data_IF_424605377854
#
_entry.id   IF_424605377854
#
_cell.length_a   1.000
_cell.length_b   1.000
_cell.length_c   1.000
_cell.angle_alpha   90.00
_cell.angle_beta   90.00
_cell.angle_gamma   90.00
#
_symmetry.space_group_name_H-M   'P 1'
#
loop_
_entity.id
_entity.type
_entity.pdbx_description
1 polymer ?
#
# COMPACT_ATOMS: atom_id res chain seq x y z
N UNK A 1 6.96 -6.28 30.44
CA UNK A 1 6.75 -5.18 29.40
C UNK A 1 6.03 -5.71 28.19
N UNK A 2 5.65 -4.97 27.47
CA UNK A 2 4.95 -5.28 26.50
C UNK A 2 6.77 -5.68 25.47
N UNK A 3 6.22 -6.92 25.15
CA UNK A 3 7.80 -7.29 23.45
C UNK A 3 7.55 -6.56 22.92
N UNK A 4 8.67 -5.58 22.13
CA UNK A 4 8.25 -4.54 21.45
C UNK A 4 8.78 -5.67 20.06
N UNK A 5 7.31 -5.10 18.79
CA UNK A 5 7.14 -6.57 17.80
C UNK A 5 8.28 -5.72 16.48
N UNK A 6 9.39 -6.55 16.60
CA UNK A 6 10.37 -6.68 15.77
C UNK A 6 10.05 -6.30 14.15
N UNK A 7 9.08 -6.26 13.91
CA UNK A 7 8.21 -5.86 12.39
C UNK A 7 8.40 -4.06 12.62
N UNK A 8 8.22 -3.71 13.65
CA UNK A 8 8.02 -2.35 13.65
C UNK A 8 9.05 -1.31 13.97
N UNK A 9 9.74 -1.91 14.47
CA UNK A 9 11.59 -1.12 14.55
C UNK A 9 12.47 -1.47 13.28
N UNK A 10 13.39 -0.71 12.84
CA UNK A 10 14.94 -0.69 12.58
C UNK A 10 15.31 -2.15 12.74
N UNK A 11 15.88 -2.75 11.74
CA UNK A 11 16.98 -4.31 11.30
C UNK A 11 17.93 -3.52 11.73
N UNK A 12 18.70 -3.61 13.40
CA UNK A 12 19.83 -4.00 14.01
C UNK A 12 20.37 -5.06 12.89
N UNK A 13 20.06 -5.89 12.47
CA UNK A 13 20.93 -7.24 11.78
C UNK A 13 21.65 -6.51 10.72
N UNK A 14 23.07 -7.81 10.83
CA UNK A 14 23.71 -7.68 9.49
C UNK A 14 22.53 -7.53 8.50
N UNK A 15 23.00 -6.70 7.37
CA UNK A 15 23.01 -6.57 6.36
C UNK A 15 21.11 -6.49 6.16
N UNK A 16 20.52 -5.38 7.40
CA UNK A 16 19.21 -5.13 7.51
C UNK A 16 18.38 -6.75 7.47
N UNK A 17 19.01 -7.62 7.81
CA UNK A 17 18.00 -8.93 7.32
C UNK A 17 17.00 -8.65 8.35
N UNK A 18 15.47 -9.52 8.30
CA UNK A 18 14.80 -9.45 9.42
C UNK A 18 15.09 -10.29 10.04
N UNK A 19 14.88 -10.13 11.79
CA UNK A 19 15.31 -10.89 12.78
C UNK A 19 14.21 -11.91 13.18
N UNK A 20 14.38 -13.07 11.92
CA UNK A 20 13.40 -14.26 11.89
C UNK A 20 13.16 -14.64 13.19
N UNK A 21 14.41 -14.90 14.16
CA UNK A 21 14.52 -15.91 15.91
C UNK A 21 13.50 -15.28 16.41
N UNK A 22 13.09 -13.76 16.70
CA UNK A 22 12.19 -12.72 17.17
C UNK A 22 11.29 -12.59 16.60
N UNK A 23 10.78 -12.75 15.56
CA UNK A 23 9.18 -12.43 14.88
C UNK A 23 8.77 -13.73 14.91
N UNK A 24 7.38 -13.35 15.55
CA UNK A 24 6.59 -14.39 15.88
C UNK A 24 4.97 -14.61 15.43
N UNK A 25 3.93 -15.44 15.14
CA UNK A 25 3.22 -15.35 14.53
C UNK A 25 2.22 -14.22 14.38
N UNK A 26 2.33 -13.80 16.27
CA UNK A 26 1.24 -12.85 16.94
C UNK A 26 1.98 -11.34 16.34
N UNK A 27 2.83 -11.21 16.05
CA UNK A 27 3.48 -9.84 15.42
C UNK A 27 2.90 -9.31 14.36
N UNK A 28 2.37 -10.13 13.48
CA UNK A 28 2.12 -10.49 11.81
C UNK A 28 0.54 -9.23 11.77
N UNK A 29 -0.28 -9.61 13.04
CA UNK A 29 -1.95 -8.92 12.30
C UNK A 29 -1.54 -7.46 12.64
N UNK A 30 -0.83 -7.13 14.28
CA UNK A 30 -0.65 -6.04 14.23
C UNK A 30 0.53 -5.04 13.48
N UNK A 31 0.86 -5.48 13.25
CA UNK A 31 1.98 -4.49 12.05
C UNK A 31 1.13 -4.62 10.85
N UNK A 32 0.66 -5.27 10.22
CA UNK A 32 0.22 -5.22 8.84
C UNK A 32 -1.02 -3.96 9.39
N UNK A 33 -1.74 -4.17 10.19
CA UNK A 33 -3.15 -3.24 10.85
C UNK A 33 -1.71 -1.89 10.71
N UNK A 34 -0.82 -1.31 11.38
CA UNK A 34 -0.02 -0.23 11.88
C UNK A 34 0.24 0.06 10.40
N UNK A 35 0.69 -0.90 9.33
CA UNK A 35 1.31 -0.25 8.60
C UNK A 35 0.35 0.39 7.40
N UNK A 36 -1.01 -0.45 7.57
CA UNK A 36 -1.94 0.26 6.76
C UNK A 36 -2.69 1.44 7.02
N UNK A 37 -2.74 1.91 8.64
CA UNK A 37 -3.15 3.09 9.43
C UNK A 37 -1.58 4.28 8.62
N UNK A 38 -0.81 3.79 8.80
CA UNK A 38 0.17 4.84 8.57
C UNK A 38 0.28 5.10 6.83
N UNK A 39 0.04 4.08 6.32
CA UNK A 39 -0.26 4.35 4.55
C UNK A 39 -1.21 5.16 4.44
N UNK A 40 -2.42 5.13 5.35
CA UNK A 40 -3.89 6.16 5.09
C UNK A 40 -3.34 7.65 5.17
N UNK A 41 -2.45 7.60 6.76
CA UNK A 41 -2.17 8.95 6.99
C UNK A 41 -0.81 9.34 5.99
N UNK A 42 -0.34 8.84 5.57
CA UNK A 42 0.05 9.22 4.18
C UNK A 42 -0.46 9.60 3.32
N UNK A 43 -1.20 8.95 2.87
CA UNK A 43 -2.46 9.56 1.72
C UNK A 43 -2.92 10.75 2.15
N UNK A 44 -3.38 10.69 2.92
CA UNK A 44 -4.32 12.10 4.03
C UNK A 44 -3.60 13.20 3.62
N UNK A 45 -2.35 12.88 3.71
CA UNK A 45 -1.42 14.22 3.70
C UNK A 45 -1.39 14.62 2.28
N UNK A 46 -0.87 13.57 1.72
CA UNK A 46 -1.31 13.79 -0.26
C UNK A 46 -2.61 14.76 -0.20
N UNK A 47 -3.52 14.37 -0.40
CA UNK A 47 -4.82 14.77 -0.49
C UNK A 47 -5.11 15.79 0.14
N UNK A 48 -4.66 16.09 1.53
CA UNK A 48 -5.08 17.64 2.04
C UNK A 48 -3.90 18.40 2.01
N UNK A 49 -2.55 18.54 0.80
CA UNK A 49 -1.90 19.40 0.76
C UNK A 49 -2.54 20.63 0.42
N UNK A 50 -2.13 21.65 0.85
CA UNK A 50 -2.79 22.80 0.17
C UNK A 50 -1.97 23.16 -0.62
N UNK A 51 -0.79 22.96 -1.22
CA UNK A 51 0.16 23.59 -2.21
C UNK A 51 -0.23 22.67 -3.29
N UNK A 52 -0.20 23.05 -4.84
CA UNK A 52 -0.79 23.11 -6.07
C UNK A 52 0.12 21.35 -5.92
N UNK A 53 -0.48 20.81 -7.10
CA UNK A 53 -0.08 19.34 -6.74
C UNK A 53 1.18 19.40 -7.77
N UNK A 54 1.65 18.56 -7.69
CA UNK A 54 3.55 18.34 -8.21
C UNK A 54 3.72 16.85 -8.73
N UNK A 55 4.70 16.69 -9.11
CA UNK A 55 5.99 15.32 -9.25
C UNK A 55 6.22 15.00 -7.91
N UNK A 56 6.80 16.29 -7.42
CA UNK A 56 7.22 16.03 -5.72
C UNK A 56 5.95 15.39 -4.62
N UNK A 57 5.54 16.24 -4.29
CA UNK A 57 4.14 16.32 -3.67
C UNK A 57 2.84 15.34 -3.81
N UNK A 58 3.48 14.64 -4.87
CA UNK A 58 1.95 14.06 -5.53
C UNK A 58 2.69 12.68 -5.67
N UNK A 59 3.25 12.36 -6.91
CA UNK A 59 3.76 11.08 -7.46
C UNK A 59 4.64 10.62 -6.59
N UNK A 60 5.92 11.28 -6.50
CA UNK A 60 6.88 10.73 -5.43
C UNK A 60 6.41 10.14 -4.20
N UNK A 61 5.72 11.26 -3.58
CA UNK A 61 5.23 10.94 -1.90
C UNK A 61 4.20 9.96 -1.67
N UNK A 62 3.38 9.58 -3.05
CA UNK A 62 2.92 8.64 -3.32
C UNK A 62 3.79 7.08 -3.57
N UNK A 63 4.71 7.53 -4.09
CA UNK A 63 5.67 6.20 -4.31
C UNK A 63 6.69 5.71 -3.28
N UNK A 64 6.62 6.97 -2.38
CA UNK A 64 7.32 6.64 -0.98
C UNK A 64 6.50 5.57 0.22
N UNK A 65 4.88 6.18 0.16
CA UNK A 65 3.62 5.52 1.11
C UNK A 65 3.83 4.21 1.43
N UNK A 66 3.40 4.24 2.24
CA UNK A 66 3.42 2.11 2.77
C UNK A 66 4.76 1.65 2.78
N UNK A 67 5.56 2.35 3.17
CA UNK A 67 7.13 1.25 3.24
C UNK A 67 7.01 0.53 4.71
N UNK A 68 6.08 0.80 5.33
CA UNK A 68 6.53 -0.21 6.63
C UNK A 68 5.27 -1.54 6.04
N UNK A 69 4.17 -1.07 5.32
CA UNK A 69 2.95 -2.15 4.84
C UNK A 69 3.91 -3.06 3.88
N UNK A 70 4.23 -2.39 3.58
CA UNK A 70 5.35 -3.21 2.26
C UNK A 70 6.58 -4.12 2.66
N UNK A 71 7.29 -3.41 4.23
CA UNK A 71 8.22 -4.08 4.79
C UNK A 71 7.46 -5.49 5.49
N UNK A 72 6.63 -5.27 6.16
CA UNK A 72 5.56 -6.02 7.00
C UNK A 72 5.04 -7.32 5.84
N UNK A 73 4.47 -6.69 5.01
CA UNK A 73 4.10 -7.63 3.54
C UNK A 73 5.22 -8.86 2.78
N UNK A 74 6.28 -8.05 2.88
CA UNK A 74 7.63 -8.67 1.83
C UNK A 74 8.14 -9.96 3.13
N UNK A 75 8.17 -9.38 4.31
CA UNK A 75 8.67 -10.45 5.58
C UNK A 75 7.36 -12.01 5.75
N UNK A 76 6.12 -11.53 5.42
CA UNK A 76 5.61 -12.73 5.68
C UNK A 76 5.21 -13.24 4.35
N UNK A 77 4.73 -12.54 3.45
CA UNK A 77 4.58 -13.66 2.22
C UNK A 77 6.13 -13.91 1.42
N UNK A 78 6.89 -13.61 1.76
CA UNK A 78 8.12 -14.06 1.94
C UNK A 78 8.07 -15.83 2.34
N UNK A 79 8.11 -16.02 3.64
CA UNK A 79 8.23 -16.96 4.53
C UNK A 79 7.44 -17.90 4.20
N UNK A 80 5.97 -17.40 4.12
CA UNK A 80 5.17 -18.62 3.76
C UNK A 80 5.00 -18.53 1.89
N UNK A 81 5.38 -18.05 1.14
CA UNK A 81 5.92 -18.61 0.15
C UNK A 81 7.31 -20.15 0.27
N UNK A 82 8.25 -20.11 1.46
CA UNK A 82 9.28 -20.49 1.66
C UNK A 82 8.51 -21.74 2.77
N UNK A 83 8.07 -22.01 3.36
CA UNK A 83 7.79 -22.25 4.42
C UNK A 83 5.99 -22.08 5.31
N UNK A 84 5.19 -22.63 4.31
CA UNK A 84 3.57 -22.36 4.92
C UNK A 84 3.26 -23.14 6.02
N UNK A 85 3.02 -22.72 6.76
CA UNK A 85 1.53 -23.44 7.62
C UNK A 85 0.48 -22.65 7.79
N UNK A 86 -0.72 -24.12 8.63
CA UNK A 86 -2.11 -23.90 8.52
C UNK A 86 -2.20 -22.50 9.42
N UNK A 87 -1.14 -21.66 10.00
CA UNK A 87 -1.80 -20.58 10.94
C UNK A 87 -1.51 -19.32 10.01
N UNK A 88 0.05 -19.73 9.23
CA UNK A 88 0.36 -18.63 8.17
C UNK A 88 -0.96 -18.66 7.51
N UNK A 89 -1.97 -19.36 7.03
CA UNK A 89 -2.77 -19.63 5.73
C UNK A 89 -4.18 -19.10 6.08
N UNK A 90 -4.20 -19.24 7.69
CA UNK A 90 -5.52 -18.74 8.27
C UNK A 90 -5.31 -17.36 8.80
N UNK A 91 -4.19 -16.73 9.18
CA UNK A 91 -3.81 -15.46 9.04
C UNK A 91 -3.97 -14.55 7.33
N UNK A 92 -3.62 -15.62 7.03
CA UNK A 92 -3.53 -14.72 5.49
C UNK A 92 -4.82 -14.31 4.86
N UNK A 93 -5.98 -15.36 4.98
CA UNK A 93 -7.04 -15.58 5.20
C UNK A 93 -8.17 -14.42 5.38
N UNK A 94 -7.40 -13.98 6.96
CA UNK A 94 -7.74 -13.07 7.66
C UNK A 94 -7.81 -11.68 7.21
N UNK A 95 -6.79 -11.76 6.78
CA UNK A 95 -5.69 -10.18 6.18
C UNK A 95 -6.24 -9.57 5.06
N UNK A 96 -6.18 -10.77 3.83
CA UNK A 96 -6.83 -10.45 2.81
C UNK A 96 -7.75 -9.57 2.45
N UNK A 97 -9.28 -9.77 2.81
CA UNK A 97 -10.40 -8.65 3.15
C UNK A 97 -9.34 -7.00 3.16
N UNK A 98 -8.68 -7.17 4.50
CA UNK A 98 -8.64 -6.05 5.06
C UNK A 98 -7.61 -4.98 3.87
N UNK A 99 -6.74 -6.07 3.50
CA UNK A 99 -5.85 -5.48 2.60
C UNK A 99 -6.50 -5.45 1.28
N UNK A 100 -7.54 -5.92 0.13
CA UNK A 100 -7.87 -5.89 -0.39
C UNK A 100 -8.79 -4.77 -0.45
N UNK A 101 -9.61 -4.10 0.67
CA UNK A 101 -10.55 -2.63 1.03
C UNK A 101 -9.00 -1.31 0.97
N UNK A 102 -8.33 -1.85 1.88
CA UNK A 102 -7.26 -0.96 1.95
C UNK A 102 -6.36 -0.10 0.30
N UNK A 103 -6.49 -1.14 -0.52
CA UNK A 103 -5.83 -1.09 -1.81
C UNK A 103 -7.02 -0.62 -2.40
N UNK A 104 -8.09 -0.82 -2.21
CA UNK A 104 -9.25 -0.20 -3.45
C UNK A 104 -9.55 1.35 -2.35
N UNK A 105 -9.43 1.78 -0.90
CA UNK A 105 -9.65 2.51 -0.45
C UNK A 105 -8.71 3.87 -1.58
N UNK A 106 -6.83 3.64 -1.55
CA UNK A 106 -6.19 4.19 -2.23
C UNK A 106 -6.83 4.54 -4.16
N UNK A 107 -7.07 3.05 -4.69
CA UNK A 107 -7.12 3.22 -5.90
C UNK A 107 -8.03 4.15 -6.45
N UNK A 108 -9.10 4.11 -5.66
CA UNK A 108 -10.47 4.73 -5.96
C UNK A 108 -10.58 5.99 -4.91
N UNK A 109 -9.83 6.55 -4.41
CA UNK A 109 -9.58 7.59 -3.74
C UNK A 109 -9.74 8.82 -4.65
N UNK A 110 -10.69 9.72 -4.84
CA UNK A 110 -11.63 10.78 -6.23
C UNK A 110 -9.98 12.01 -6.29
N UNK A 111 -10.06 12.34 -4.72
CA UNK A 111 -9.38 13.06 -4.41
C UNK A 111 -7.39 13.29 -4.52
N UNK A 112 -7.59 12.07 -4.41
CA UNK A 112 -5.39 11.56 -4.76
C UNK A 112 -5.51 11.29 -6.30
N UNK A 113 -6.82 10.63 -7.23
CA UNK A 113 -6.35 10.32 -8.68
C UNK A 113 -6.78 12.04 -8.99
N UNK A 114 -7.35 12.89 -8.41
CA UNK A 114 -7.50 14.41 -9.36
C UNK A 114 -6.00 15.39 -9.16
N UNK A 115 -5.51 14.56 -7.78
CA UNK A 115 -3.71 15.48 -8.06
C UNK A 115 -3.25 14.71 -8.63
N UNK A 116 -3.30 13.53 -9.18
CA UNK A 116 -2.35 12.63 -9.79
C UNK A 116 -2.49 12.80 -11.32
N UNK A 117 -3.65 13.19 -11.62
CA UNK A 117 -3.91 13.74 -13.33
C UNK A 117 -4.01 15.15 -13.43
N UNK A 118 -3.70 16.20 -12.17
CA UNK A 118 -2.97 17.78 -12.50
C UNK A 118 -1.67 17.41 -13.02
N UNK A 119 -0.64 16.64 -11.85
CA UNK A 119 0.42 16.47 -12.64
C UNK A 119 0.93 15.66 -13.92
N UNK A 120 -0.08 14.79 -14.27
CA UNK A 120 -0.04 14.28 -15.37
C UNK A 120 -0.32 15.24 -16.50
N UNK A 121 -1.70 15.92 -16.47
CA UNK A 121 -1.60 17.03 -17.27
C UNK A 121 -0.57 18.40 -17.26
N UNK A 122 -0.16 18.68 -16.33
CA UNK A 122 1.35 19.93 -16.29
C UNK A 122 2.38 19.03 -15.72
N UNK A 123 3.00 18.10 -16.12
CA UNK A 123 4.00 17.62 -15.27
C UNK A 123 5.21 18.55 -15.26
N UNK A 124 5.71 19.34 -15.78
CA UNK A 124 6.60 20.55 -15.24
C UNK A 124 7.79 19.68 -15.70
N UNK A 125 9.30 20.08 -16.14
CA UNK A 125 10.69 19.56 -16.23
C UNK A 125 10.84 18.59 -15.28
N UNK A 126 10.64 17.36 -16.07
CA UNK A 126 10.73 16.07 -15.40
C UNK A 126 12.21 15.15 -16.38
N UNK A 127 12.52 14.29 -15.67
CA UNK A 127 13.56 13.69 -16.41
C UNK A 127 13.00 12.02 -16.87
N UNK A 128 13.49 11.21 -17.31
CA UNK A 128 13.02 10.40 -18.11
C UNK A 128 12.64 9.44 -17.33
N UNK A 129 12.83 9.35 -16.08
CA UNK A 129 12.97 8.01 -14.70
C UNK A 129 11.52 8.70 -14.31
N UNK A 130 10.90 9.46 -14.06
CA UNK A 130 10.05 10.40 -13.25
C UNK A 130 8.98 10.99 -14.81
N UNK A 131 9.51 10.94 -15.80
CA UNK A 131 8.10 10.54 -16.83
C UNK A 131 7.63 9.49 -16.77
N UNK A 132 8.84 8.33 -16.72
CA UNK A 132 8.34 7.01 -16.67
C UNK A 132 6.90 6.64 -15.26
N UNK A 133 7.43 6.93 -14.35
CA UNK A 133 6.93 7.07 -12.99
C UNK A 133 5.82 7.45 -13.13
N UNK A 134 5.54 8.65 -13.56
CA UNK A 134 4.38 9.28 -13.29
C UNK A 134 3.13 8.80 -14.38
N UNK A 135 3.80 8.51 -16.25
CA UNK A 135 2.70 7.49 -16.89
C UNK A 135 2.20 6.50 -16.01
N UNK A 136 3.18 5.77 -15.66
CA UNK A 136 2.94 4.39 -14.80
C UNK A 136 2.39 4.31 -13.67
N UNK A 137 2.16 5.21 -12.45
CA UNK A 137 1.19 5.55 -11.88
C UNK A 137 -0.26 6.11 -12.33
N UNK A 138 -0.50 7.03 -13.18
CA UNK A 138 -1.64 7.30 -13.89
C UNK A 138 -2.18 6.58 -14.36
N UNK A 139 -1.62 5.63 -15.41
CA UNK A 139 -2.38 4.20 -16.11
C UNK A 139 -2.89 3.14 -14.90
N UNK A 140 -2.08 3.31 -13.73
CA UNK A 140 -2.44 2.02 -12.91
C UNK A 140 -3.80 2.52 -12.30
N UNK A 141 -3.88 3.80 -11.59
CA UNK A 141 -4.87 4.36 -11.37
C UNK A 141 -6.44 4.03 -12.04
N UNK A 142 -5.72 4.70 -13.30
CA UNK A 142 -7.05 4.57 -14.65
C UNK A 142 -7.34 2.98 -14.48
N UNK A 143 -6.73 2.04 -14.69
CA UNK A 143 -7.31 0.80 -14.78
C UNK A 143 -7.64 -0.24 -13.23
N UNK A 144 -7.13 0.45 -12.40
CA UNK A 144 -7.66 0.33 -11.08
C UNK A 144 -9.02 1.16 -11.46
N UNK A 145 -9.70 1.76 -11.95
CA UNK A 145 -11.09 2.16 -12.11
C UNK A 145 -11.06 3.29 -11.59
N UNK A 146 -10.31 4.48 -11.55
CA UNK A 146 -10.12 5.55 -10.84
C UNK A 146 -11.29 6.71 -11.63
N UNK A 147 -11.59 6.29 -13.04
CA UNK A 147 -12.48 6.69 -13.73
C UNK A 147 -13.73 6.77 -14.15
N UNK A 148 -13.91 5.80 -13.34
CA UNK A 148 -15.70 5.05 -12.72
C UNK A 148 -16.34 6.03 -12.41
N UNK A 149 -17.72 5.64 -12.46
CA UNK A 149 -18.60 6.38 -12.03
C UNK A 149 -18.73 5.61 -10.45
N UNK A 150 -19.46 6.00 -9.53
CA UNK A 150 -19.46 5.82 -8.04
C UNK A 150 -20.67 4.74 -8.22
N UNK A 151 -21.29 4.14 -8.98
CA UNK A 151 -21.90 3.24 -9.01
C UNK A 151 -21.13 1.97 -9.64
N UNK A 152 -20.54 2.06 -10.49
CA UNK A 152 -19.24 0.65 -11.11
C UNK A 152 -17.94 0.98 -10.30
N UNK A 153 -17.68 2.09 -9.55
CA UNK A 153 -16.68 1.87 -8.17
C UNK A 153 -16.65 0.95 -7.29
N UNK A 154 -18.49 1.17 -6.73
CA UNK A 154 -18.99 0.05 -5.85
C UNK A 154 -19.17 -1.50 -6.41
N UNK A 155 -19.55 -1.39 -7.59
CA UNK A 155 -19.46 -2.83 -8.28
C UNK A 155 -17.94 -3.47 -8.24
N UNK A 156 -16.83 -2.65 -8.52
CA UNK A 156 -15.80 -3.07 -8.44
C UNK A 156 -15.42 -3.85 -7.11
N UNK A 157 -15.28 -2.87 -6.30
CA UNK A 157 -15.16 -3.41 -5.04
C UNK A 157 -15.98 -4.34 -4.36
N UNK A 158 -17.15 -4.49 -5.09
CA UNK A 158 -17.79 -5.73 -4.38
C UNK A 158 -17.25 -7.49 -5.05
N UNK A 159 -16.52 -7.08 -6.31
CA UNK A 159 -15.50 -8.16 -7.06
C UNK A 159 -14.63 -8.01 -6.78
N UNK A 160 -13.90 -7.44 -6.22
CA UNK A 160 -12.55 -7.68 -5.92
C UNK A 160 -12.42 -8.34 -4.04
N UNK A 161 -13.71 -8.04 -3.75
CA UNK A 161 -13.89 -8.74 -2.49
C UNK A 161 -14.34 -10.31 -2.65
N UNK A 162 -15.11 -10.09 -3.49
CA UNK A 162 -15.50 -11.37 -4.49
C UNK A 162 -14.61 -13.00 -4.44
N UNK A 163 -13.44 -12.22 -5.04
CA UNK A 163 -12.36 -12.53 -5.99
C UNK A 163 -11.61 -12.85 -4.46
N UNK A 164 -11.13 -12.72 -3.37
CA UNK A 164 -10.87 -13.31 -2.20
C UNK A 164 -11.45 -14.50 -1.73
N UNK A 165 -12.42 -14.93 -1.83
CA UNK A 165 -13.01 -15.69 -1.35
C UNK A 165 -13.49 -17.06 -2.13
N UNK A 166 -12.53 -17.45 -3.39
CA UNK A 166 -12.49 -18.08 -4.12
C UNK A 166 -11.10 -18.65 -4.46
#
# INVERSE_FOLDING_TARGET
APTENPLLSEYTTPFQVPPFDQIKMEHYKPAFLQGMEEQQKEIDAIVNNPEPATFQNTIAALDQSGALLRKVSTVFYGLKSANTNDEMDALSRELSPLQSKHSDDIALNEKLFARIKAVYENPGNLDKEQKKLLEETYKDFVRGGANLDAESQKKLRELNLSLIHI
#
